data_IF_057754414771
#
_entry.id   IF_057754414771
#
_cell.length_a   1.000
_cell.length_b   1.000
_cell.length_c   1.000
_cell.angle_alpha   90.00
_cell.angle_beta   90.00
_cell.angle_gamma   90.00
#
_symmetry.space_group_name_H-M   'P 1'
#
loop_
_entity.id
_entity.type
_entity.pdbx_description
1 polymer ?
#
# COMPACT_ATOMS: atom_id res chain seq x y z
N UNK A 1 -8.76 -7.90 5.73
CA UNK A 1 -9.28 -8.05 4.15
C UNK A 1 -8.35 -7.64 3.28
N UNK A 2 -7.42 -7.69 2.54
CA UNK A 2 -6.69 -7.32 1.53
C UNK A 2 -7.21 -7.09 0.01
N UNK A 3 -6.87 -5.48 -0.28
CA UNK A 3 -7.45 -5.29 -1.40
C UNK A 3 -6.21 -6.13 -2.98
N UNK A 4 -6.42 -7.18 -3.25
CA UNK A 4 -5.95 -7.86 -4.27
C UNK A 4 -7.60 -8.04 -5.57
N UNK A 5 -6.90 -7.58 -6.53
CA UNK A 5 -7.89 -7.80 -7.71
C UNK A 5 -7.44 -8.98 -8.28
N UNK A 6 -7.89 -9.86 -8.67
CA UNK A 6 -7.57 -11.02 -9.17
C UNK A 6 -8.56 -10.91 -11.13
N UNK A 7 -7.11 -10.89 -11.80
CA UNK A 7 -6.87 -10.83 -13.31
C UNK A 7 -6.79 -11.91 -14.13
N UNK A 8 -8.14 -12.57 -14.71
CA UNK A 8 -7.80 -14.20 -15.40
C UNK A 8 -7.33 -13.64 -16.64
N UNK A 9 -6.26 -14.36 -16.87
CA UNK A 9 -5.21 -14.36 -18.07
C UNK A 9 -5.66 -14.83 -19.26
N UNK A 10 -6.13 -14.43 -20.12
CA UNK A 10 -7.09 -14.78 -21.68
C UNK A 10 -5.82 -16.11 -22.08
N UNK A 11 -6.03 -17.45 -22.09
CA UNK A 11 -5.34 -18.40 -23.02
C UNK A 11 -5.95 -18.23 -24.49
N UNK A 12 -5.00 -18.13 -25.01
CA UNK A 12 -5.04 -17.68 -26.78
C UNK A 12 -6.41 -17.97 -27.36
N UNK A 13 -7.15 -18.57 -26.88
CA UNK A 13 -8.14 -19.67 -27.79
C UNK A 13 -9.74 -19.53 -26.89
N UNK A 14 -10.01 -18.30 -26.29
CA UNK A 14 -11.29 -17.98 -25.82
C UNK A 14 -11.39 -16.56 -25.56
N UNK A 15 -12.05 -15.63 -26.74
CA UNK A 15 -12.76 -14.13 -26.64
C UNK A 15 -14.13 -14.19 -25.40
N UNK A 16 -13.51 -14.38 -24.12
CA UNK A 16 -14.69 -14.57 -23.35
C UNK A 16 -13.85 -13.18 -21.95
N UNK A 17 -14.20 -12.26 -22.39
CA UNK A 17 -14.80 -11.01 -21.52
C UNK A 17 -13.40 -10.47 -20.81
N UNK A 18 -13.18 -8.86 -21.69
CA UNK A 18 -12.40 -8.16 -20.87
C UNK A 18 -13.03 -7.60 -20.18
N UNK A 19 -14.85 -7.67 -20.49
CA UNK A 19 -15.73 -7.17 -19.28
C UNK A 19 -15.76 -7.95 -18.26
N UNK A 20 -14.83 -8.62 -17.29
CA UNK A 20 -14.59 -9.13 -16.47
C UNK A 20 -13.43 -8.51 -15.33
N UNK A 21 -13.37 -7.44 -15.92
CA UNK A 21 -11.80 -6.82 -14.82
C UNK A 21 -12.75 -5.97 -13.59
N UNK A 22 -12.36 -6.44 -12.48
CA UNK A 22 -13.02 -6.31 -11.20
C UNK A 22 -12.70 -4.59 -11.10
N UNK A 23 -14.06 -4.13 -10.93
CA UNK A 23 -14.31 -2.05 -10.92
C UNK A 23 -13.23 -1.60 -10.06
N UNK A 24 -13.00 -2.11 -8.98
CA UNK A 24 -11.85 -1.66 -8.26
C UNK A 24 -10.39 -1.69 -8.57
N UNK A 25 -9.96 -2.28 -9.96
CA UNK A 25 -9.02 -2.34 -11.05
C UNK A 25 -8.67 -0.96 -11.76
N UNK A 26 -10.10 -1.18 -12.26
CA UNK A 26 -10.12 0.03 -13.12
C UNK A 26 -10.24 1.60 -11.99
N UNK A 27 -10.79 1.33 -11.23
CA UNK A 27 -10.38 2.61 -9.94
C UNK A 27 -9.76 2.86 -9.89
N UNK A 28 -8.68 2.08 -10.09
CA UNK A 28 -7.43 2.45 -9.35
C UNK A 28 -6.29 2.50 -10.60
N UNK A 29 -6.44 2.36 -11.44
CA UNK A 29 -5.96 2.34 -12.58
C UNK A 29 -5.91 4.30 -12.83
N UNK A 30 -7.39 4.52 -13.15
CA UNK A 30 -8.24 5.70 -13.31
C UNK A 30 -6.82 6.83 -12.15
N UNK A 31 -7.24 6.87 -10.73
CA UNK A 31 -6.63 7.16 -9.59
C UNK A 31 -5.41 7.40 -9.84
N UNK A 32 -4.49 6.46 -10.10
CA UNK A 32 -3.28 6.44 -10.52
C UNK A 32 -2.79 7.26 -11.69
N UNK A 33 -3.73 7.23 -12.29
CA UNK A 33 -3.09 8.44 -13.99
C UNK A 33 -3.60 10.07 -13.23
N UNK A 34 -4.94 9.77 -12.68
CA UNK A 34 -5.15 11.60 -12.18
C UNK A 34 -3.86 12.20 -10.75
N UNK A 35 -3.44 11.02 -10.29
CA UNK A 35 -2.34 10.92 -9.27
C UNK A 35 -0.82 11.65 -10.04
N UNK A 36 -0.61 11.17 -11.36
CA UNK A 36 0.55 11.31 -11.86
C UNK A 36 0.04 12.76 -12.41
N UNK A 37 -0.58 12.93 -12.75
CA UNK A 37 -1.03 14.58 -13.68
C UNK A 37 -0.86 15.34 -12.93
N UNK A 38 -1.02 15.42 -11.22
CA UNK A 38 -1.06 16.44 -10.52
C UNK A 38 0.46 17.10 -10.20
N UNK A 39 1.02 18.64 -9.82
CA UNK A 39 2.25 19.19 -9.58
C UNK A 39 2.10 19.21 -8.19
N UNK A 40 2.55 17.76 -7.18
CA UNK A 40 2.43 18.37 -6.09
C UNK A 40 3.73 19.25 -5.55
N UNK A 41 3.00 20.39 -4.52
CA UNK A 41 3.91 21.46 -4.04
C UNK A 41 3.98 21.16 -2.66
N UNK A 42 4.75 21.83 -2.10
CA UNK A 42 4.92 22.24 -0.30
C UNK A 42 3.46 22.67 0.11
N UNK A 43 2.44 23.29 -0.61
CA UNK A 43 1.46 23.49 0.36
C UNK A 43 0.56 22.36 0.26
N UNK A 44 0.45 21.25 -0.35
CA UNK A 44 0.07 19.69 -0.41
C UNK A 44 0.15 19.29 0.76
N UNK A 45 1.67 18.86 1.37
CA UNK A 45 2.20 18.41 2.26
C UNK A 45 1.69 19.01 3.66
N UNK A 46 1.76 20.68 3.71
CA UNK A 46 0.74 21.50 4.60
C UNK A 46 -0.55 20.65 4.78
N UNK A 47 -1.40 20.85 4.28
CA UNK A 47 -2.66 20.36 4.27
C UNK A 47 -2.83 19.39 4.26
N UNK A 48 -2.12 18.14 3.95
CA UNK A 48 -1.55 16.64 4.60
C UNK A 48 -1.51 16.81 6.09
N UNK A 49 -0.40 17.12 6.54
CA UNK A 49 -0.20 17.11 7.63
C UNK A 49 -1.06 18.20 8.61
N UNK A 50 -2.00 19.18 8.62
CA UNK A 50 -3.21 19.89 9.03
C UNK A 50 -3.56 19.03 9.47
N UNK A 51 -4.48 18.25 7.98
CA UNK A 51 -5.43 17.15 8.36
C UNK A 51 -5.00 15.61 9.17
N UNK A 52 -4.22 15.36 9.55
CA UNK A 52 -3.59 15.00 10.27
C UNK A 52 -3.25 15.27 11.76
N UNK A 53 -2.70 16.79 11.92
CA UNK A 53 -3.05 17.19 13.59
C UNK A 53 -4.45 16.94 13.79
N UNK A 54 -5.42 17.06 13.06
CA UNK A 54 -6.70 16.92 14.24
C UNK A 54 -7.31 15.53 13.97
N UNK A 55 -7.09 14.72 12.93
CA UNK A 55 -7.22 13.56 13.17
C UNK A 55 -6.04 12.55 14.36
N UNK A 56 -5.23 12.54 14.41
CA UNK A 56 -4.26 12.44 15.80
C UNK A 56 -4.34 12.57 16.68
N UNK A 57 -5.24 13.83 17.12
CA UNK A 57 -5.54 15.01 18.21
C UNK A 57 -4.87 14.75 19.56
N UNK A 58 -5.02 13.22 19.91
CA UNK A 58 -5.35 12.29 21.63
C UNK A 58 -4.20 11.76 21.24
N UNK A 59 -3.45 11.72 19.87
CA UNK A 59 -2.21 10.65 20.06
C UNK A 59 -0.83 10.97 19.93
N UNK A 60 -0.31 11.61 20.91
CA UNK A 60 0.93 12.65 21.09
C UNK A 60 2.23 12.12 20.88
N UNK A 61 2.87 10.74 20.49
CA UNK A 61 3.38 10.20 20.19
C UNK A 61 3.61 10.59 18.23
N UNK A 62 2.13 10.25 17.75
CA UNK A 62 1.46 10.30 16.26
C UNK A 62 2.05 12.19 15.72
N UNK A 63 1.33 13.34 16.82
CA UNK A 63 1.71 14.40 16.86
C UNK A 63 3.11 14.78 16.65
N UNK A 64 4.50 14.33 17.57
CA UNK A 64 5.76 14.34 17.28
C UNK A 64 6.09 14.11 15.61
N UNK A 65 5.42 12.77 15.29
CA UNK A 65 5.49 12.46 13.91
C UNK A 65 5.12 13.18 12.51
N UNK A 66 3.86 14.05 12.97
CA UNK A 66 3.33 15.12 11.81
C UNK A 66 4.24 16.23 12.15
N UNK A 67 4.82 16.78 13.07
CA UNK A 67 5.63 17.88 13.15
C UNK A 67 7.05 17.68 12.09
N UNK A 68 7.55 16.13 12.84
CA UNK A 68 8.46 16.06 12.18
C UNK A 68 8.28 16.18 10.67
N UNK A 69 7.16 15.40 10.05
CA UNK A 69 6.85 15.25 8.81
C UNK A 69 7.23 16.18 7.69
N UNK A 70 6.31 17.53 8.80
CA UNK A 70 6.23 19.05 8.28
C UNK A 70 7.45 20.03 8.09
N UNK A 71 8.07 19.33 8.88
CA UNK A 71 9.97 20.20 8.59
C UNK A 71 10.95 19.13 7.68
N UNK A 72 10.98 17.96 8.17
CA UNK A 72 11.77 17.33 7.37
C UNK A 72 11.41 16.36 6.24
N UNK A 73 10.58 16.56 5.48
CA UNK A 73 9.69 15.47 4.73
C UNK A 73 10.50 15.32 3.81
N UNK A 74 11.08 16.41 2.83
CA UNK A 74 11.95 17.17 1.66
C UNK A 74 13.72 16.22 2.23
N UNK A 75 14.28 16.18 3.40
CA UNK A 75 15.46 16.40 3.79
C UNK A 75 15.89 14.62 4.02
N UNK A 76 14.84 14.11 3.69
CA UNK A 76 14.60 12.42 3.52
C UNK A 76 14.39 11.79 2.24
N UNK A 77 14.88 10.54 1.77
CA UNK A 77 14.19 9.67 0.84
C UNK A 77 12.74 9.60 0.75
N UNK A 78 11.93 9.17 0.52
CA UNK A 78 10.71 8.83 0.34
C UNK A 78 10.46 7.26 1.00
N UNK A 79 11.16 6.56 0.93
CA UNK A 79 11.09 5.19 0.87
C UNK A 79 11.45 5.10 2.62
N UNK A 80 12.47 5.90 3.43
CA UNK A 80 12.75 6.54 4.36
C UNK A 80 11.73 6.61 5.56
N UNK A 81 10.81 7.31 4.59
CA UNK A 81 9.71 8.21 5.95
C UNK A 81 8.38 6.47 5.56
N UNK A 82 8.37 5.91 4.33
CA UNK A 82 7.30 4.17 4.27
C UNK A 82 7.81 3.69 5.46
N UNK A 83 9.75 3.48 5.74
CA UNK A 83 9.88 2.55 6.41
C UNK A 83 9.83 2.98 8.24
N UNK A 84 9.48 3.91 8.36
CA UNK A 84 9.66 4.36 9.57
C UNK A 84 8.91 4.52 10.29
N UNK A 85 8.86 3.89 11.59
CA UNK A 85 7.51 3.72 12.76
C UNK A 85 7.14 4.74 12.97
N UNK A 86 5.82 5.15 11.62
CA UNK A 86 5.00 6.37 12.49
C UNK A 86 4.00 5.42 11.58
N UNK A 87 2.65 6.54 11.58
CA UNK A 87 1.11 6.44 10.76
C UNK A 87 1.16 6.43 9.71
N UNK A 88 2.46 6.92 8.80
CA UNK A 88 2.32 6.69 7.43
C UNK A 88 1.94 6.16 6.86
N UNK A 89 3.09 4.38 7.08
CA UNK A 89 2.82 3.57 6.34
C UNK A 89 1.46 2.89 7.08
N UNK A 90 1.07 2.77 7.91
CA UNK A 90 -0.78 2.21 8.38
C UNK A 90 -1.26 3.04 7.26
N UNK A 91 -0.96 4.55 7.42
CA UNK A 91 -2.34 5.64 6.60
C UNK A 91 -2.24 5.05 5.04
N UNK A 92 -1.12 4.82 4.57
CA UNK A 92 -0.72 5.25 3.01
C UNK A 92 -1.77 3.76 2.70
N UNK A 93 -1.26 2.80 3.34
CA UNK A 93 -1.63 1.66 2.63
C UNK A 93 -2.62 0.79 3.30
N UNK A 94 -3.37 1.53 4.07
CA UNK A 94 -4.72 1.39 4.47
C UNK A 94 -5.72 2.01 3.83
N UNK A 95 -5.64 3.70 3.11
CA UNK A 95 -6.48 4.02 2.26
C UNK A 95 -6.09 3.98 0.59
N UNK A 96 -5.26 2.98 0.82
CA UNK A 96 -5.08 2.32 -0.33
C UNK A 96 -5.68 0.78 -0.72
N UNK A 97 -6.36 0.15 0.50
CA UNK A 97 -6.87 -1.19 0.18
C UNK A 97 -7.96 -0.85 0.35
N UNK A 98 -8.78 0.36 1.28
CA UNK A 98 -9.89 0.52 1.05
C UNK A 98 -10.91 1.49 0.64
N UNK A 99 -9.61 1.89 -0.52
CA UNK A 99 -10.10 3.07 -1.12
C UNK A 99 -10.42 4.29 -0.69
N UNK A 100 -10.15 4.99 0.03
CA UNK A 100 -10.23 6.44 0.89
C UNK A 100 -9.70 7.11 -0.13
N UNK A 101 -10.83 8.05 -1.03
CA UNK A 101 -9.84 8.86 -2.08
C UNK A 101 -9.49 9.85 -1.64
N UNK A 102 -10.81 10.69 -0.78
CA UNK A 102 -9.98 11.96 0.02
C UNK A 102 -8.56 11.60 0.39
N UNK A 103 -8.07 10.65 1.32
CA UNK A 103 -7.15 10.49 1.47
C UNK A 103 -5.99 10.14 0.50
N UNK A 104 -6.02 9.37 -0.26
CA UNK A 104 -5.74 8.95 -1.30
C UNK A 104 -5.05 10.37 -2.33
N UNK A 105 -5.84 11.18 -1.95
CA UNK A 105 -5.50 12.52 -2.99
C UNK A 105 -4.29 13.26 -2.37
N UNK A 106 -4.58 13.18 -0.96
CA UNK A 106 -4.00 14.03 0.15
C UNK A 106 -2.91 13.60 0.25
N UNK A 107 -2.79 12.14 0.32
CA UNK A 107 -1.09 11.49 -0.12
C UNK A 107 -0.91 11.60 -1.14
N UNK A 108 -0.84 12.00 -2.09
CA UNK A 108 -0.72 11.73 -3.64
C UNK A 108 1.07 12.42 -3.82
N UNK A 109 1.20 12.99 -3.13
CA UNK A 109 2.76 13.56 -3.03
C UNK A 109 3.64 12.19 -2.98
N UNK A 110 2.95 12.09 -1.88
CA UNK A 110 4.04 10.51 -1.23
C UNK A 110 3.91 9.44 -1.71
N UNK A 111 2.56 9.35 -2.39
CA UNK A 111 2.12 8.29 -3.69
C UNK A 111 3.59 8.69 -4.47
N UNK A 112 3.59 9.57 -5.13
CA UNK A 112 4.55 9.60 -6.27
C UNK A 112 5.51 9.77 -6.06
N UNK A 113 6.54 10.65 -4.85
CA UNK A 113 7.26 10.42 -4.63
C UNK A 113 8.19 9.04 -4.22
N UNK A 114 7.30 8.92 -3.69
CA UNK A 114 7.99 6.70 -3.39
C UNK A 114 7.64 6.14 -4.43
N UNK A 115 6.95 6.04 -5.07
CA UNK A 115 6.96 5.09 -6.34
C UNK A 115 7.97 5.94 -7.21
N UNK A 116 8.67 6.82 -7.66
CA UNK A 116 9.68 7.53 -7.87
C UNK A 116 10.81 6.89 -7.38
N UNK A 117 10.94 6.91 -6.01
CA UNK A 117 12.36 6.61 -5.28
C UNK A 117 12.04 5.22 -6.05
N UNK A 118 11.56 4.36 -5.38
CA UNK A 118 11.59 2.67 -5.54
C UNK A 118 11.93 2.69 -7.51
N UNK A 119 11.09 2.98 -8.28
CA UNK A 119 11.84 3.07 -9.44
C UNK A 119 12.73 3.41 -9.74
N UNK A 120 13.54 4.23 -9.20
CA UNK A 120 15.21 4.64 -8.93
C UNK A 120 15.72 3.31 -8.60
N UNK A 121 15.73 2.62 -7.11
CA UNK A 121 16.67 1.86 -6.73
C UNK A 121 16.10 0.83 -7.44
N UNK A 122 15.25 0.33 -8.65
CA UNK A 122 14.98 -0.95 -9.52
C UNK A 122 16.18 -0.77 -9.89
N UNK A 123 16.49 0.24 -10.75
CA UNK A 123 17.00 0.78 -11.96
C UNK A 123 18.46 0.79 -11.27
N UNK A 124 18.75 0.64 -10.38
CA UNK A 124 20.09 0.62 -9.67
C UNK A 124 20.50 -0.43 -9.52
N UNK A 125 19.48 -1.24 -8.55
CA UNK A 125 19.68 -3.17 -8.23
C UNK A 125 20.18 -3.86 -9.53
N UNK A 126 20.31 -3.72 -10.64
CA UNK A 126 20.74 -4.17 -11.46
C UNK A 126 21.67 -3.58 -12.59
N UNK A 127 22.49 -2.53 -12.20
CA UNK A 127 23.54 -1.90 -12.97
C UNK A 127 24.52 -2.82 -12.14
N UNK A 128 25.28 -3.53 -13.44
CA UNK A 128 26.16 -4.11 -13.53
C UNK A 128 26.33 -5.39 -13.59
N UNK A 129 25.18 -5.98 -12.83
CA UNK A 129 24.71 -7.48 -12.87
C UNK A 129 24.03 -7.60 -14.39
N UNK A 130 25.01 -8.91 -14.90
CA UNK A 130 24.81 -9.59 -16.16
C UNK A 130 22.89 -9.89 -15.39
N UNK A 131 21.56 -9.23 -15.99
CA UNK A 131 20.41 -9.40 -15.91
C UNK A 131 20.08 -10.97 -15.16
N UNK A 132 19.15 -10.87 -14.58
CA UNK A 132 18.15 -12.01 -14.51
C UNK A 132 18.56 -13.03 -13.02
N UNK A 133 19.21 -12.93 -12.08
CA UNK A 133 18.61 -13.88 -11.01
C UNK A 133 17.09 -13.47 -10.62
N UNK A 134 16.45 -14.57 -10.68
CA UNK A 134 15.03 -14.27 -9.83
C UNK A 134 15.39 -14.77 -8.76
N UNK A 135 14.90 -13.95 -7.47
CA UNK A 135 15.63 -14.42 -6.34
C UNK A 135 13.81 -13.82 -5.40
N UNK A 136 13.94 -15.33 -4.32
CA UNK A 136 12.26 -15.87 -3.66
C UNK A 136 12.39 -14.79 -2.70
N UNK A 137 11.54 -14.02 -2.51
CA UNK A 137 10.84 -13.24 -1.17
C UNK A 137 9.75 -13.85 -0.51
N UNK A 138 9.39 -13.80 0.57
CA UNK A 138 8.15 -13.97 1.53
C UNK A 138 7.52 -12.89 1.74
N UNK A 139 5.61 -13.02 1.95
CA UNK A 139 5.26 -12.02 2.59
C UNK A 139 4.36 -12.72 3.86
N UNK A 140 4.42 -12.44 4.90
CA UNK A 140 2.86 -12.86 5.65
C UNK A 140 2.12 -11.98 5.67
N UNK A 141 0.84 -12.38 5.84
CA UNK A 141 -0.39 -11.44 5.51
C UNK A 141 -1.29 -12.71 5.93
N UNK A 142 -2.21 -12.08 6.83
CA UNK A 142 -3.46 -12.49 7.39
C UNK A 142 -4.71 -12.22 6.17
N UNK A 143 -5.56 -13.16 5.78
CA UNK A 143 -6.53 -13.26 5.01
C UNK A 143 -7.78 -13.68 5.71
N UNK A 144 -9.17 -13.09 5.47
CA UNK A 144 -10.29 -13.70 5.51
C UNK A 144 -10.69 -15.04 4.79
N UNK A 145 -11.43 -15.72 5.60
CA UNK A 145 -11.45 -17.23 5.40
C UNK A 145 -11.79 -17.14 3.49
N UNK A 146 -12.82 -16.08 3.14
CA UNK A 146 -13.48 -15.83 1.37
C UNK A 146 -12.18 -15.19 0.81
N UNK A 147 -11.61 -14.39 1.49
CA UNK A 147 -10.01 -13.70 0.63
C UNK A 147 -9.19 -14.99 0.22
N UNK A 148 -9.15 -15.98 1.27
CA UNK A 148 -8.87 -16.99 0.90
C UNK A 148 -9.18 -17.77 -0.01
N UNK A 149 -10.02 -18.37 0.10
CA UNK A 149 -10.99 -18.98 -0.94
C UNK A 149 -10.71 -18.35 -2.46
N UNK A 150 -11.00 -17.28 -2.58
CA UNK A 150 -11.11 -16.65 -3.74
C UNK A 150 -9.77 -16.94 -4.23
N UNK A 151 -8.72 -16.57 -3.54
CA UNK A 151 -7.10 -16.79 -4.21
C UNK A 151 -6.94 -18.41 -4.23
N UNK A 152 -7.41 -19.46 -3.84
CA UNK A 152 -7.35 -20.57 -4.11
C UNK A 152 -8.02 -20.67 -5.71
N UNK A 153 -9.60 -20.12 -5.86
CA UNK A 153 -10.31 -20.34 -6.91
C UNK A 153 -9.09 -19.66 -8.31
N UNK A 154 -8.21 -18.66 -8.02
CA UNK A 154 -7.79 -17.58 -8.78
C UNK A 154 -6.36 -17.90 -9.06
N UNK A 155 -6.41 -19.32 -8.68
CA UNK A 155 -4.78 -20.50 -8.88
C UNK A 155 -4.78 -20.28 -10.91
N UNK A 156 -3.73 -19.88 -10.90
CA UNK A 156 -3.17 -19.63 -12.39
C UNK A 156 -3.69 -18.19 -13.21
N UNK A 157 -4.44 -17.34 -12.60
CA UNK A 157 -4.64 -16.42 -13.20
C UNK A 157 -3.83 -14.98 -12.14
N UNK A 158 -3.61 -13.87 -12.76
CA UNK A 158 -2.89 -12.80 -12.20
C UNK A 158 -3.57 -12.14 -11.03
N UNK A 159 -2.44 -11.46 -10.28
CA UNK A 159 -2.93 -10.68 -9.07
C UNK A 159 -2.41 -9.09 -9.23
N UNK A 160 -3.22 -8.66 -8.67
CA UNK A 160 -3.19 -7.16 -8.89
C UNK A 160 -3.10 -6.77 -7.00
N UNK A 161 -1.64 -6.16 -7.12
CA UNK A 161 -2.17 -5.09 -5.77
C UNK A 161 -2.75 -3.77 -5.61
N UNK A 162 -3.28 -2.98 -5.01
CA UNK A 162 -3.53 -1.44 -4.88
C UNK A 162 -2.85 -1.02 -4.12
N UNK A 163 -1.67 -1.75 -3.41
CA UNK A 163 -1.14 -0.88 -2.66
C UNK A 163 0.37 -1.56 -2.86
N UNK A 164 1.60 -0.65 -2.55
CA UNK A 164 2.98 -1.10 -2.19
C UNK A 164 2.99 -2.56 -1.39
N UNK A 165 3.99 -3.25 -2.13
CA UNK A 165 4.41 -4.54 -1.61
C UNK A 165 5.58 -5.04 -1.16
N UNK A 166 5.61 -4.84 0.69
CA UNK A 166 6.85 -5.26 1.40
C UNK A 166 6.70 -6.46 1.46
N UNK A 167 8.22 -7.23 1.57
CA UNK A 167 8.58 -8.59 1.81
C UNK A 167 9.61 -8.66 2.02
N UNK A 168 10.02 -9.83 2.20
CA UNK A 168 11.90 -10.11 2.98
C UNK A 168 12.28 -11.51 2.22
N UNK A 169 13.62 -11.18 1.97
CA UNK A 169 14.46 -12.62 1.58
C UNK A 169 13.95 -13.77 2.52
N UNK A 170 13.57 -13.48 3.94
CA UNK A 170 14.07 -13.95 5.20
C UNK A 170 12.19 -14.42 5.12
N UNK A 171 12.16 -15.95 5.34
CA UNK A 171 10.86 -16.42 5.71
C UNK A 171 10.60 -16.15 7.21
N UNK A 172 11.46 -16.42 8.47
CA UNK A 172 10.79 -16.06 9.64
C UNK A 172 10.65 -14.90 10.00
N UNK A 173 11.01 -13.39 9.47
CA UNK A 173 10.84 -12.16 9.52
C UNK A 173 9.35 -12.17 8.97
N UNK A 174 8.97 -12.33 7.78
CA UNK A 174 7.32 -12.53 7.50
C UNK A 174 6.44 -13.92 7.95
N UNK A 175 7.12 -14.65 8.82
CA UNK A 175 6.03 -15.57 9.66
C UNK A 175 5.68 -14.39 10.60
N UNK A 176 6.50 -13.63 11.68
CA UNK A 176 5.96 -12.75 12.61
C UNK A 176 5.19 -11.72 12.04
N UNK A 177 4.97 -11.12 10.70
CA UNK A 177 3.88 -10.60 10.45
C UNK A 177 2.36 -10.64 10.38
N UNK A 178 2.40 -12.36 10.20
CA UNK A 178 1.26 -13.57 10.29
C UNK A 178 0.74 -13.33 11.74
N UNK A 179 1.74 -13.77 12.77
CA UNK A 179 1.39 -13.61 14.35
C UNK A 179 0.77 -12.77 14.95
N UNK A 180 1.34 -10.83 14.21
CA UNK A 180 0.69 -9.58 15.13
C UNK A 180 -0.90 -9.80 13.68
N UNK A 181 -1.01 -10.45 12.60
CA UNK A 181 -2.83 -10.43 12.20
C UNK A 181 -3.69 -10.52 12.82
N UNK A 182 -3.18 -12.38 13.54
CA UNK A 182 -4.00 -13.05 14.06
C UNK A 182 -4.51 -12.36 15.47
N UNK A 183 -3.63 -11.45 16.13
CA UNK A 183 -4.15 -10.81 17.12
C UNK A 183 -4.33 -9.30 17.09
N UNK A 184 -4.41 -8.48 15.51
CA UNK A 184 -4.95 -6.84 15.45
C UNK A 184 -6.42 -7.29 15.21
N UNK A 185 -6.63 -8.44 14.28
CA UNK A 185 -8.36 -8.81 14.36
C UNK A 185 -8.94 -9.26 15.28
N UNK A 186 -8.42 -9.32 16.32
CA UNK A 186 -9.65 -9.13 17.66
C UNK A 186 -9.62 -7.83 18.32
N UNK A 187 -8.61 -6.62 17.82
CA UNK A 187 -8.06 -5.06 18.34
C UNK A 187 -9.21 -4.61 17.74
N UNK A 188 -9.51 -4.65 16.59
CA UNK A 188 -10.38 -3.29 15.55
C UNK A 188 -11.48 -3.71 15.37
N UNK A 189 -12.07 -4.82 15.72
CA UNK A 189 -13.30 -5.12 16.35
C UNK A 189 -14.34 -4.35 17.03
N UNK A 190 -13.08 -4.20 18.36
CA UNK A 190 -13.52 -3.35 19.37
C UNK A 190 -13.79 -2.03 19.35
N UNK A 191 -13.02 -1.14 18.43
CA UNK A 191 -12.78 -0.22 18.19
C UNK A 191 -13.95 0.40 16.78
N UNK A 192 -14.62 -0.60 16.17
CA UNK A 192 -15.70 -0.17 15.23
C UNK A 192 -17.08 -0.71 16.03
N UNK A 193 -17.14 -1.22 16.96
CA UNK A 193 -18.65 -1.79 17.36
C UNK A 193 -18.06 -1.64 18.46
N UNK A 194 -18.42 -0.77 19.55
CA UNK A 194 -18.60 -1.09 21.10
C UNK A 194 -19.89 -1.91 21.44
N UNK A 195 -19.78 -2.48 22.30
CA UNK A 195 -20.83 -3.91 22.44
C UNK A 195 -21.71 -2.76 23.06
N UNK A 196 -23.22 -2.68 22.53
CA UNK A 196 -23.88 -1.79 23.36
C UNK A 196 -24.46 -2.79 24.78
#
# INVERSE_FOLDING_TARGET
MVSISFITTVSKSNKRNLDQLDLSFMYTQIMKEILLTIDFKQHHINEYTTFCRQLLATNQSELQNVHKIEREYRDRVPIWWYTYPCFLYSMLNGSLRIMVVDLIIRMGFFIQDLRNNIAKFHGQQFIGSSSSSSFTVYRGQGLSKADFDQLVKAKGALLSFNNFVSTSENLQVSLRFIRKSIQITRSYWHLIYPES
#
